data_IF_112787115639
#
_entry.id   IF_112787115639
#
_cell.length_a   1.000
_cell.length_b   1.000
_cell.length_c   1.000
_cell.angle_alpha   90.00
_cell.angle_beta   90.00
_cell.angle_gamma   90.00
#
_symmetry.space_group_name_H-M   'P 1'
#
loop_
_entity.id
_entity.type
_entity.pdbx_description
1 polymer ?
#
# COMPACT_ATOMS: atom_id res chain seq x y z
N UNK A 1 8.29 10.14 2.83
CA UNK A 1 7.60 9.65 4.15
C UNK A 1 8.82 9.55 5.05
N UNK A 2 8.19 9.79 6.30
CA UNK A 2 9.07 8.96 7.76
C UNK A 2 9.10 7.59 7.86
N UNK A 3 9.81 7.38 8.55
CA UNK A 3 10.02 6.01 9.02
C UNK A 3 8.74 5.02 9.74
N UNK A 4 8.41 6.12 10.63
CA UNK A 4 6.94 5.70 11.04
C UNK A 4 5.78 5.64 10.50
N UNK A 5 5.47 6.24 9.49
CA UNK A 5 4.53 6.07 8.38
C UNK A 5 4.66 4.67 7.86
N UNK A 6 5.30 4.26 7.34
CA UNK A 6 6.16 2.86 6.45
C UNK A 6 5.49 1.97 7.80
N UNK A 7 6.12 1.85 9.14
CA UNK A 7 5.84 1.27 9.95
C UNK A 7 4.20 0.85 10.29
N UNK A 8 3.34 1.81 10.29
CA UNK A 8 2.21 2.05 10.44
C UNK A 8 1.76 1.44 9.15
N UNK A 9 2.00 1.68 7.78
CA UNK A 9 1.25 0.72 6.42
C UNK A 9 1.81 -0.84 6.42
N UNK A 10 2.78 -1.14 7.35
CA UNK A 10 2.87 -2.37 7.34
C UNK A 10 2.12 -2.70 8.36
N UNK A 11 2.43 -2.27 9.69
CA UNK A 11 1.34 -3.03 10.79
C UNK A 11 0.33 -3.08 10.04
N UNK A 12 -0.59 -2.13 9.26
CA UNK A 12 -1.66 -2.25 9.13
C UNK A 12 -2.26 -3.31 8.05
N UNK A 13 -1.45 -3.57 6.53
CA UNK A 13 -1.55 -4.56 5.74
C UNK A 13 -1.13 -6.44 6.71
N UNK A 14 -0.26 -6.30 7.74
CA UNK A 14 -0.24 -7.65 8.15
C UNK A 14 -1.29 -7.70 9.00
N UNK A 15 -2.24 -6.78 9.75
CA UNK A 15 -3.51 -6.85 10.26
C UNK A 15 -4.70 -7.21 9.74
N UNK A 16 -4.75 -6.62 8.56
CA UNK A 16 -5.93 -7.00 7.22
C UNK A 16 -5.38 -8.59 7.15
N UNK A 17 -4.36 -8.91 6.17
CA UNK A 17 -3.65 -10.79 6.11
C UNK A 17 -3.95 -11.40 7.34
N UNK A 18 -3.40 -11.19 8.38
CA UNK A 18 -3.42 -11.87 10.07
C UNK A 18 -5.43 -12.37 10.13
N UNK A 19 -6.27 -11.20 9.97
CA UNK A 19 -7.41 -11.88 10.20
C UNK A 19 -8.48 -12.23 9.09
N UNK A 20 -7.82 -12.50 7.97
CA UNK A 20 -8.64 -12.58 6.95
C UNK A 20 -9.46 -11.56 6.19
N UNK A 21 -9.29 -10.32 6.17
CA UNK A 21 -9.85 -9.11 6.40
C UNK A 21 -9.92 -8.10 5.44
N UNK A 22 -9.31 -8.94 4.03
CA UNK A 22 -8.67 -7.98 3.14
C UNK A 22 -6.92 -7.44 3.21
N UNK A 23 -7.06 -6.42 2.54
CA UNK A 23 -5.69 -5.56 2.47
C UNK A 23 -5.90 -4.39 2.27
N UNK A 24 -4.60 -3.36 2.53
CA UNK A 24 -4.36 -2.28 2.30
C UNK A 24 -3.93 -1.85 0.96
N UNK A 25 -4.49 -1.32 -0.19
CA UNK A 25 -4.10 -0.92 -0.98
C UNK A 25 -3.52 0.51 -1.39
N UNK A 26 -2.93 1.29 -2.21
CA UNK A 26 -2.78 2.55 -2.45
C UNK A 26 -3.32 2.67 -3.65
N UNK A 27 -3.56 4.24 -3.69
CA UNK A 27 -4.60 4.64 -4.91
C UNK A 27 -3.71 5.95 -5.18
N UNK A 28 -3.47 6.39 -6.75
CA UNK A 28 -2.92 7.46 -6.84
C UNK A 28 -1.54 7.63 -6.26
N UNK A 29 -0.47 6.93 -6.67
CA UNK A 29 0.46 7.44 -5.58
C UNK A 29 1.42 8.10 -6.62
N UNK A 30 1.96 9.21 -6.19
CA UNK A 30 2.58 10.12 -7.23
C UNK A 30 3.99 9.35 -8.03
N UNK A 31 4.74 9.58 -8.74
CA UNK A 31 5.52 8.79 -9.04
C UNK A 31 7.21 8.72 -8.46
N UNK A 32 6.92 9.74 -7.61
CA UNK A 32 8.38 10.40 -7.06
C UNK A 32 8.52 8.98 -5.76
N UNK A 33 6.85 9.08 -5.11
CA UNK A 33 6.72 8.40 -4.50
C UNK A 33 6.57 6.46 -4.69
N UNK A 34 6.34 6.31 -5.56
CA UNK A 34 6.32 4.79 -6.10
C UNK A 34 7.37 4.60 -6.26
N UNK A 35 8.66 5.36 -7.19
CA UNK A 35 10.35 5.46 -7.18
C UNK A 35 10.55 4.83 -5.99
N UNK A 36 10.27 5.74 -4.79
CA UNK A 36 10.96 5.10 -2.96
C UNK A 36 10.37 3.97 -2.39
N UNK A 37 9.12 3.88 -3.16
CA UNK A 37 8.31 2.13 -2.41
C UNK A 37 9.02 1.30 -3.35
N UNK A 38 9.43 1.17 -4.59
CA UNK A 38 9.54 0.25 -5.56
C UNK A 38 11.72 0.14 -4.90
N UNK A 39 12.50 1.12 -4.58
CA UNK A 39 13.16 0.81 -3.84
C UNK A 39 13.36 0.64 -2.35
N UNK A 40 12.59 0.28 -2.49
CA UNK A 40 12.61 -0.17 -0.61
C UNK A 40 11.64 -1.16 -0.24
N UNK A 41 11.35 -1.89 -1.61
CA UNK A 41 10.89 -3.15 -1.89
C UNK A 41 9.33 -3.39 -1.38
N UNK A 42 8.54 -2.36 -0.92
CA UNK A 42 7.35 -2.06 -0.95
C UNK A 42 6.29 -2.71 -1.87
N UNK A 43 6.76 -2.62 -3.04
CA UNK A 43 5.57 -2.48 -4.25
C UNK A 43 5.04 -3.77 -4.33
N UNK A 44 6.13 -5.05 -3.75
CA UNK A 44 5.70 -6.31 -3.75
C UNK A 44 4.69 -6.24 -2.27
N UNK A 45 4.74 -5.54 -1.81
CA UNK A 45 3.54 -5.66 0.14
C UNK A 45 2.43 -5.28 -0.41
N UNK A 46 2.09 -3.71 -1.22
CA UNK A 46 0.79 -3.29 -1.47
C UNK A 46 0.62 -2.80 -2.97
N UNK A 47 -0.75 -3.60 -3.26
CA UNK A 47 -1.23 -3.26 -4.35
C UNK A 47 -1.63 -1.90 -4.72
N UNK A 48 -0.84 -1.42 -5.53
CA UNK A 48 -1.33 -0.06 -6.38
C UNK A 48 -2.42 0.40 -7.75
N UNK A 49 -3.51 0.97 -7.81
CA UNK A 49 -3.95 1.63 -8.48
C UNK A 49 -3.33 3.40 -8.78
N UNK A 50 -4.25 3.45 -10.28
CA UNK A 50 -4.05 4.58 -10.73
C UNK A 50 -5.11 5.85 -10.28
N UNK A 51 -6.42 5.12 -10.31
CA UNK A 51 -7.44 5.58 -9.86
C UNK A 51 -7.85 5.42 -8.55
N UNK A 52 -8.91 5.98 -8.12
CA UNK A 52 -9.83 5.60 -6.52
C UNK A 52 -10.62 4.34 -7.01
N UNK A 53 -11.77 4.60 -8.35
CA UNK A 53 -12.26 3.52 -8.32
C UNK A 53 -11.98 2.39 -8.68
N UNK A 54 -10.81 1.88 -9.42
CA UNK A 54 -10.24 0.97 -9.28
C UNK A 54 -10.34 0.28 -8.21
N UNK A 55 -9.38 1.40 -6.99
CA UNK A 55 -8.89 0.81 -6.20
C UNK A 55 -9.88 0.17 -4.98
N UNK A 56 -11.21 0.84 -4.97
CA UNK A 56 -12.61 0.06 -4.38
C UNK A 56 -13.18 -0.61 -4.79
N UNK A 57 -12.90 -0.76 -6.13
CA UNK A 57 -13.94 -2.10 -7.03
C UNK A 57 -13.11 -3.23 -6.81
N UNK A 58 -11.62 -3.26 -6.53
CA UNK A 58 -10.78 -4.37 -5.94
C UNK A 58 -11.36 -5.13 -4.63
N UNK A 59 -12.05 -4.60 -3.37
CA UNK A 59 -12.87 -5.23 -2.62
C UNK A 59 -13.99 -5.33 -2.86
#
# INVERSE_FOLDING_TARGET
MSSAGFRALLAAQRNCKKYNRGEVVLAVVPDRIREALELAGFTELFKTFDDTLSAVGHF
#
